data_IF_972295262843
#
_entry.id   IF_972295262843
#
_cell.length_a   1.000
_cell.length_b   1.000
_cell.length_c   1.000
_cell.angle_alpha   90.00
_cell.angle_beta   90.00
_cell.angle_gamma   90.00
#
_symmetry.space_group_name_H-M   'P 1'
#
loop_
_entity.id
_entity.type
_entity.pdbx_description
1 polymer ?
#
# COMPACT_ATOMS: atom_id res chain seq x y z
N UNK A 1 0.69 -53.23 10.17
CA UNK A 1 1.59 -51.72 10.51
C UNK A 1 1.69 -51.19 9.57
N UNK A 2 2.18 -51.37 7.79
CA UNK A 2 2.13 -50.47 6.64
C UNK A 2 1.15 -49.65 6.16
N UNK A 3 -0.05 -50.65 6.20
CA UNK A 3 -1.18 -50.12 6.17
C UNK A 3 -2.14 -48.58 7.01
N UNK A 4 -1.67 -48.76 8.31
CA UNK A 4 -2.49 -47.56 8.63
C UNK A 4 -1.75 -46.06 8.74
N UNK A 5 -0.07 -46.45 8.38
CA UNK A 5 0.46 -44.85 7.69
C UNK A 5 -0.04 -44.55 6.87
N UNK A 6 -0.55 -45.01 5.48
CA UNK A 6 -0.89 -44.61 4.51
C UNK A 6 -1.94 -43.51 4.86
N UNK A 7 -3.21 -44.41 5.33
CA UNK A 7 -4.32 -43.77 5.71
C UNK A 7 -4.54 -42.55 6.66
N UNK A 8 -3.33 -42.60 7.47
CA UNK A 8 -3.24 -41.41 8.59
C UNK A 8 -3.20 -40.07 7.98
N UNK A 9 -1.84 -40.35 6.41
CA UNK A 9 -0.93 -39.23 5.88
C UNK A 9 -1.98 -39.07 5.21
N UNK A 10 -2.89 -39.88 3.93
CA UNK A 10 -4.15 -39.17 3.75
C UNK A 10 -5.22 -38.27 3.56
N UNK A 11 -5.36 -38.71 4.99
CA UNK A 11 -6.33 -37.63 5.94
C UNK A 11 -6.20 -36.80 6.30
N UNK A 12 -4.69 -36.52 7.25
CA UNK A 12 -4.12 -35.21 7.21
C UNK A 12 -3.57 -34.34 6.20
N UNK A 13 -3.11 -34.44 5.17
CA UNK A 13 -3.72 -34.37 3.72
C UNK A 13 -4.83 -33.34 3.46
N UNK A 14 -5.82 -34.07 3.48
CA UNK A 14 -7.03 -33.87 3.47
C UNK A 14 -7.79 -32.69 4.19
N UNK A 15 -7.42 -32.86 5.63
CA UNK A 15 -7.65 -31.58 6.60
C UNK A 15 -7.08 -30.51 6.07
N UNK A 16 -6.02 -30.73 6.30
CA UNK A 16 -5.25 -29.36 5.75
C UNK A 16 -5.00 -28.22 4.48
N UNK A 17 -5.84 -29.47 3.45
CA UNK A 17 -6.38 -28.79 2.24
C UNK A 17 -8.04 -28.44 2.31
N UNK A 18 -8.68 -28.85 3.41
CA UNK A 18 -9.81 -28.59 3.19
C UNK A 18 -9.49 -27.32 4.78
N UNK A 19 -8.80 -27.32 5.27
CA UNK A 19 -8.44 -25.67 6.05
C UNK A 19 -7.78 -24.75 5.08
N UNK A 20 -6.87 -25.13 4.61
CA UNK A 20 -6.61 -23.95 3.30
C UNK A 20 -7.55 -23.90 2.42
N UNK A 21 -8.38 -24.13 2.45
CA UNK A 21 -9.63 -24.47 1.38
C UNK A 21 -10.70 -22.99 2.04
N UNK A 22 -10.89 -23.67 3.37
CA UNK A 22 -11.39 -22.78 4.70
C UNK A 22 -11.25 -21.36 4.78
N UNK A 23 -9.65 -21.09 5.07
CA UNK A 23 -9.07 -19.75 4.80
C UNK A 23 -9.03 -18.98 4.08
N UNK A 24 -8.66 -19.57 2.21
CA UNK A 24 -8.91 -18.75 1.41
C UNK A 24 -10.36 -18.47 1.73
N UNK A 25 -11.52 -18.98 1.46
CA UNK A 25 -13.22 -18.38 1.32
C UNK A 25 -13.21 -17.45 2.25
N UNK A 26 -12.88 -17.89 3.86
CA UNK A 26 -13.04 -16.73 3.94
C UNK A 26 -12.51 -15.59 4.04
N UNK A 27 -10.81 -15.27 3.65
CA UNK A 27 -10.71 -13.76 3.24
C UNK A 27 -11.09 -13.66 1.98
N UNK A 28 -11.30 -14.48 0.85
CA UNK A 28 -12.32 -14.23 -0.13
C UNK A 28 -13.52 -12.58 -0.02
N UNK A 29 -14.41 -13.54 0.94
CA UNK A 29 -15.48 -12.94 1.57
C UNK A 29 -14.90 -11.59 1.86
N UNK A 30 -14.17 -11.37 3.04
CA UNK A 30 -14.26 -10.25 3.26
C UNK A 30 -13.33 -9.06 2.28
N UNK A 31 -12.69 -9.29 0.89
CA UNK A 31 -12.60 -8.60 -0.08
C UNK A 31 -13.78 -8.04 -0.38
N UNK A 32 -14.60 -8.46 -0.54
CA UNK A 32 -16.32 -7.96 -0.22
C UNK A 32 -17.57 -7.80 0.36
N UNK A 33 -17.08 -8.01 1.77
CA UNK A 33 -18.17 -8.10 2.81
C UNK A 33 -18.10 -6.74 3.22
N UNK A 34 -17.20 -6.01 3.60
CA UNK A 34 -17.09 -4.29 4.09
C UNK A 34 -17.01 -3.13 2.98
N UNK A 35 -17.23 -3.71 2.20
CA UNK A 35 -17.02 -3.07 0.33
C UNK A 35 -15.98 -3.42 -0.03
N UNK A 36 -16.60 -3.68 -1.66
CA UNK A 36 -15.49 -4.15 -2.51
C UNK A 36 -14.26 -3.37 -2.18
N UNK A 37 -13.20 -4.06 -2.29
CA UNK A 37 -11.47 -3.76 -2.28
C UNK A 37 -11.57 -2.38 -3.62
N UNK A 38 -12.13 -2.98 -4.87
CA UNK A 38 -11.77 -2.06 -5.61
C UNK A 38 -12.69 -0.60 -5.07
N UNK A 39 -13.67 -0.82 -5.01
CA UNK A 39 -14.36 0.43 -4.50
C UNK A 39 -14.01 1.37 -3.14
N UNK A 40 -12.93 0.95 -2.28
CA UNK A 40 -12.35 1.25 -1.20
C UNK A 40 -10.83 1.84 -1.86
N UNK A 41 -10.16 1.49 -2.92
CA UNK A 41 -9.34 1.87 -3.10
C UNK A 41 -9.86 2.87 -4.11
N UNK A 42 -10.92 2.96 -4.79
CA UNK A 42 -11.22 4.53 -5.68
C UNK A 42 -11.68 5.84 -4.65
N UNK A 43 -12.38 5.02 -3.34
CA UNK A 43 -12.25 6.39 -2.53
C UNK A 43 -11.38 6.96 -2.04
N UNK A 44 -10.26 5.79 -1.79
CA UNK A 44 -8.64 6.63 -1.24
C UNK A 44 -7.96 7.15 -2.48
N UNK A 45 -8.35 7.02 -3.44
CA UNK A 45 -7.70 7.44 -4.66
C UNK A 45 -8.66 9.07 -4.81
N UNK A 46 -10.11 9.17 -4.69
CA UNK A 46 -10.52 10.46 -4.97
C UNK A 46 -10.10 11.51 -3.38
N UNK A 47 -9.72 10.35 -2.06
CA UNK A 47 -9.07 11.36 -1.14
C UNK A 47 -7.62 11.95 -1.75
N UNK A 48 -6.67 11.19 -1.59
CA UNK A 48 -5.53 11.31 -2.91
C UNK A 48 -5.59 12.82 -3.51
N UNK A 49 -6.54 12.43 -4.50
CA UNK A 49 -6.80 13.73 -5.59
C UNK A 49 -7.37 15.04 -4.97
N UNK A 50 -8.34 15.04 -4.36
CA UNK A 50 -8.40 15.60 -3.57
C UNK A 50 -7.84 16.51 -2.84
N UNK A 51 -6.27 16.24 -2.34
CA UNK A 51 -5.16 16.70 -1.41
C UNK A 51 -4.50 17.14 -2.75
N UNK A 52 -3.92 16.65 -3.86
CA UNK A 52 -3.13 16.76 -4.72
C UNK A 52 -3.19 18.02 -6.01
N UNK A 53 -5.12 17.88 -5.85
CA UNK A 53 -5.38 18.89 -7.46
C UNK A 53 -6.07 19.76 -7.14
N UNK A 54 -5.64 20.18 -5.88
CA UNK A 54 -5.79 21.89 -5.81
C UNK A 54 -7.70 22.07 -5.72
N UNK A 55 -8.70 21.07 -6.59
CA UNK A 55 -9.62 21.08 -6.29
C UNK A 55 -10.62 21.12 -5.23
N UNK A 56 -9.94 21.28 -4.04
CA UNK A 56 -10.45 21.79 -2.82
C UNK A 56 -10.25 22.97 -2.29
N UNK A 57 -9.36 23.59 -3.33
CA UNK A 57 -8.61 24.70 -2.85
C UNK A 57 -7.62 24.10 -1.85
N UNK A 58 -6.47 25.37 -2.38
CA UNK A 58 -5.11 24.63 -1.29
C UNK A 58 -5.54 24.53 0.61
N UNK A 59 -5.44 23.49 0.79
CA UNK A 59 -5.85 23.80 2.31
C UNK A 59 -5.04 24.65 2.89
N UNK A 60 -6.00 25.73 3.30
CA UNK A 60 -5.12 26.81 4.59
C UNK A 60 -4.05 25.54 5.67
N UNK A 61 -3.23 25.97 6.24
CA UNK A 61 -2.53 25.20 7.38
C UNK A 61 -3.10 24.94 8.31
N UNK A 62 -4.54 25.57 8.62
CA UNK A 62 -5.70 25.11 9.81
C UNK A 62 -6.42 24.03 9.82
N UNK A 63 -6.27 23.49 8.43
CA UNK A 63 -7.52 22.38 7.93
C UNK A 63 -6.65 20.70 7.73
N UNK A 64 -5.28 21.01 8.42
CA UNK A 64 -4.40 19.93 8.06
C UNK A 64 -5.17 18.97 9.35
N UNK A 65 -5.09 17.61 9.35
CA UNK A 65 -4.65 16.39 9.84
C UNK A 65 -3.18 16.69 10.08
N UNK A 66 -2.48 16.42 11.67
CA UNK A 66 -1.34 16.43 11.79
C UNK A 66 -0.23 15.26 10.76
N UNK A 67 -0.81 14.62 10.06
CA UNK A 67 0.10 14.24 8.78
C UNK A 67 -0.67 13.95 7.41
N UNK A 68 -0.80 14.92 6.46
CA UNK A 68 -0.49 14.99 4.87
C UNK A 68 0.50 15.80 4.65
N UNK A 69 1.12 16.17 5.36
CA UNK A 69 2.55 17.02 4.68
C UNK A 69 3.23 16.53 3.85
N UNK A 70 3.51 15.22 4.42
CA UNK A 70 4.38 14.40 3.27
C UNK A 70 3.75 14.04 2.04
N UNK A 71 2.29 14.18 2.06
CA UNK A 71 1.94 13.95 0.57
C UNK A 71 1.77 15.17 -0.52
N UNK A 72 1.65 16.45 0.51
CA UNK A 72 1.63 17.91 -0.56
C UNK A 72 2.81 18.34 -0.47
N UNK A 73 3.86 17.97 0.42
CA UNK A 73 5.41 18.43 0.23
C UNK A 73 5.82 17.77 -0.79
N UNK A 74 6.01 18.70 -2.51
CA UNK A 74 7.03 18.56 -3.57
C UNK A 74 8.09 17.39 -3.10
N UNK A 75 8.07 15.95 -3.55
CA UNK A 75 9.85 15.76 -3.42
C UNK A 75 11.11 16.34 -4.11
N UNK A 76 11.24 16.99 -3.01
CA UNK A 76 12.54 17.65 -3.50
C UNK A 76 13.87 16.82 -3.46
N UNK A 77 13.75 15.94 -2.47
CA UNK A 77 15.24 15.10 -2.17
C UNK A 77 14.91 14.22 -3.54
N UNK A 78 15.48 14.48 -4.83
CA UNK A 78 16.21 13.51 -5.77
C UNK A 78 16.86 11.68 -4.61
N UNK A 79 15.82 10.87 -4.32
CA UNK A 79 16.43 9.71 -3.99
C UNK A 79 17.99 9.46 -4.73
N UNK A 80 18.49 9.92 -4.24
CA UNK A 80 20.52 9.60 -4.32
C UNK A 80 20.70 8.31 -4.33
N UNK A 81 21.84 7.97 -5.09
CA UNK A 81 22.45 6.59 -4.89
C UNK A 81 22.97 6.20 -3.64
N UNK A 82 23.10 7.26 -2.40
CA UNK A 82 23.68 7.49 -1.01
C UNK A 82 22.35 7.24 -0.50
N UNK A 83 21.38 7.15 -0.86
CA UNK A 83 20.30 6.99 0.14
C UNK A 83 19.85 5.45 -0.10
N UNK A 84 20.52 4.61 -1.14
CA UNK A 84 20.18 3.48 -1.19
C UNK A 84 21.61 2.25 -0.56
N UNK A 85 22.47 3.22 -0.15
CA UNK A 85 23.52 2.15 0.17
C UNK A 85 22.94 1.32 1.36
N UNK A 86 22.18 1.18 2.31
CA UNK A 86 21.74 0.25 2.80
C UNK A 86 20.50 -0.31 2.51
N UNK A 87 19.91 -1.08 1.93
CA UNK A 87 18.67 -1.10 1.43
C UNK A 87 17.67 -2.05 2.63
N UNK A 88 18.30 -2.49 3.62
CA UNK A 88 17.77 -2.90 4.72
C UNK A 88 17.43 -1.43 5.85
N UNK A 89 17.88 -0.57 5.52
CA UNK A 89 17.57 0.31 6.81
C UNK A 89 16.15 1.10 6.50
N UNK A 90 15.34 1.31 7.70
CA UNK A 90 14.04 1.50 7.60
C UNK A 90 13.43 3.16 7.29
N UNK A 91 14.73 4.18 7.26
CA UNK A 91 14.62 4.85 6.57
C UNK A 91 14.24 5.04 5.21
N UNK A 92 15.55 4.85 4.83
CA UNK A 92 16.01 4.25 2.95
C UNK A 92 14.33 3.90 2.89
N UNK A 93 14.13 2.58 2.91
CA UNK A 93 12.90 1.72 2.76
C UNK A 93 11.24 2.58 2.48
N UNK A 94 11.53 3.65 4.08
CA UNK A 94 10.23 4.77 3.85
C UNK A 94 10.44 5.39 2.63
N UNK A 95 11.25 6.06 2.77
CA UNK A 95 11.61 7.25 1.33
C UNK A 95 11.53 6.32 0.12
N UNK A 96 11.86 5.58 -0.15
CA UNK A 96 11.04 4.63 -1.52
C UNK A 96 9.94 4.35 -1.76
N UNK A 97 9.57 3.59 -0.90
CA UNK A 97 7.61 4.10 -1.02
C UNK A 97 6.72 5.22 -0.87
N UNK A 98 7.39 6.40 -0.11
CA UNK A 98 6.76 7.50 0.01
C UNK A 98 7.49 8.39 -1.77
N UNK A 99 8.21 8.26 -2.34
CA UNK A 99 8.64 8.47 -3.11
C UNK A 99 7.59 7.87 -4.26
N UNK A 100 7.35 6.61 -4.40
CA UNK A 100 6.43 6.14 -5.23
C UNK A 100 5.08 6.65 -5.30
N UNK A 101 4.47 6.62 -4.14
CA UNK A 101 3.10 7.41 -3.31
C UNK A 101 2.87 8.65 -4.09
N UNK A 102 3.88 9.58 -4.05
CA UNK A 102 3.74 10.53 -4.52
C UNK A 102 4.04 10.74 -6.31
N UNK A 103 5.04 10.26 -6.88
CA UNK A 103 4.84 10.05 -8.36
C UNK A 103 3.91 9.64 -8.65
N UNK A 104 3.46 8.55 -8.51
CA UNK A 104 2.16 7.92 -8.97
C UNK A 104 1.06 8.85 -8.18
N UNK A 105 1.10 9.69 -7.94
CA UNK A 105 0.07 10.50 -7.06
C UNK A 105 -0.08 11.86 -8.26
N UNK A 106 0.99 12.13 -8.21
CA UNK A 106 1.51 13.37 -8.99
C UNK A 106 1.36 13.20 -10.60
N UNK A 107 1.13 11.62 -10.99
CA UNK A 107 0.89 11.01 -12.54
C UNK A 107 -0.25 10.93 -13.04
N UNK A 108 -0.94 10.82 -12.10
CA UNK A 108 -2.48 10.62 -11.79
C UNK A 108 -3.07 11.88 -12.08
N UNK A 109 -2.72 12.71 -11.02
CA UNK A 109 -3.03 14.24 -11.11
C UNK A 109 -2.86 14.95 -12.24
N UNK A 110 -1.67 14.67 -13.08
CA UNK A 110 -1.12 15.56 -14.12
C UNK A 110 -2.00 14.48 -15.66
N UNK A 111 -2.33 13.87 -15.93
CA UNK A 111 -3.32 13.15 -16.46
C UNK A 111 -4.33 13.21 -16.50
N UNK A 112 -5.05 13.68 -15.15
CA UNK A 112 -6.52 13.97 -14.55
C UNK A 112 -6.70 15.64 -15.30
N UNK A 113 -5.74 16.35 -15.09
CA UNK A 113 -5.65 17.80 -15.77
C UNK A 113 -5.24 17.94 -16.96
N UNK A 114 -4.74 16.64 -17.49
CA UNK A 114 -4.60 16.95 -18.88
C UNK A 114 -6.32 16.58 -19.53
N UNK A 115 -6.56 15.39 -19.03
CA UNK A 115 -7.91 14.88 -19.66
C UNK A 115 -9.14 16.18 -19.88
N UNK A 116 -8.95 16.57 -18.42
CA UNK A 116 -9.80 17.98 -18.39
C UNK A 116 -10.03 18.99 -19.11
N UNK A 117 -9.00 19.05 -20.28
CA UNK A 117 -9.02 20.04 -21.58
C UNK A 117 -9.30 19.75 -22.54
N UNK A 118 -9.81 18.23 -22.56
CA UNK A 118 -10.61 17.17 -23.83
C UNK A 118 -12.09 17.66 -23.93
N UNK A 119 -12.92 18.46 -23.40
CA UNK A 119 -14.27 18.44 -23.42
C UNK A 119 -15.09 17.05 -22.92
N UNK A 120 -14.37 16.37 -22.24
CA UNK A 120 -14.95 15.10 -21.44
C UNK A 120 -15.81 15.29 -19.84
N UNK A 121 -16.92 14.01 -19.46
CA UNK A 121 -17.31 14.29 -18.43
C UNK A 121 -16.10 13.69 -17.06
N UNK A 122 -16.35 14.84 -16.12
CA UNK A 122 -15.40 14.19 -14.91
C UNK A 122 -15.52 12.20 -14.86
N UNK A 123 -16.71 11.89 -14.89
CA UNK A 123 -17.07 10.33 -15.12
C UNK A 123 -16.10 9.61 -15.49
N UNK A 124 -16.18 10.09 -17.05
CA UNK A 124 -15.33 9.22 -17.96
C UNK A 124 -14.02 9.37 -17.93
N UNK A 125 -13.97 10.68 -17.41
CA UNK A 125 -12.04 10.82 -17.67
C UNK A 125 -11.93 9.98 -16.39
N UNK A 126 -12.29 10.34 -15.67
CA UNK A 126 -11.49 9.18 -13.69
C UNK A 126 -12.04 7.89 -14.19
N UNK A 127 -12.97 7.09 -14.82
CA UNK A 127 -12.83 5.45 -15.58
C UNK A 127 -11.81 5.73 -16.19
N UNK A 128 -11.36 5.94 -17.51
CA UNK A 128 -10.27 5.99 -18.05
C UNK A 128 -9.09 5.92 -17.04
N UNK A 129 -8.86 6.70 -16.35
CA UNK A 129 -7.13 6.47 -15.64
C UNK A 129 -7.81 5.91 -13.82
N UNK A 130 -8.77 4.95 -13.91
CA UNK A 130 -9.30 4.28 -13.35
C UNK A 130 -7.91 3.36 -12.52
N UNK A 131 -7.38 2.88 -13.42
CA UNK A 131 -5.99 1.69 -13.00
C UNK A 131 -5.35 2.72 -12.24
N UNK A 132 -4.73 3.90 -13.33
CA UNK A 132 -3.76 4.66 -12.36
C UNK A 132 -4.22 4.97 -10.95
N UNK A 133 -5.53 5.72 -10.96
CA UNK A 133 -6.09 5.98 -9.70
C UNK A 133 -5.81 5.27 -8.56
N UNK A 134 -6.11 3.76 -8.96
CA UNK A 134 -6.21 2.53 -7.65
C UNK A 134 -4.37 2.46 -7.87
N UNK A 135 -3.59 2.23 -8.50
CA UNK A 135 -2.29 1.92 -8.15
C UNK A 135 -1.92 3.08 -7.18
N UNK A 136 -1.98 4.80 -7.62
CA UNK A 136 -1.26 5.59 -6.68
C UNK A 136 -2.38 5.29 -5.36
N UNK A 137 -3.43 4.99 -5.30
CA UNK A 137 -3.58 4.63 -3.78
C UNK A 137 -3.54 3.52 -3.19
N UNK A 138 -3.27 2.33 -4.10
CA UNK A 138 -2.55 1.16 -3.32
C UNK A 138 -0.88 1.62 -3.02
N UNK A 139 -0.16 2.14 -3.67
CA UNK A 139 1.42 2.63 -2.92
C UNK A 139 1.13 3.92 -1.96
N UNK A 140 -0.07 4.27 -2.05
CA UNK A 140 -0.36 5.48 -0.85
C UNK A 140 -0.43 4.48 0.43
N UNK A 141 -1.76 3.29 0.44
CA UNK A 141 -1.33 2.64 1.92
C UNK A 141 -0.31 1.46 2.16
N UNK A 142 0.36 1.24 0.91
CA UNK A 142 1.80 0.54 1.02
C UNK A 142 2.33 1.06 1.79
N UNK A 143 2.70 2.58 1.31
CA UNK A 143 3.66 3.36 2.72
C UNK A 143 3.09 3.51 3.91
N UNK A 144 1.89 3.83 4.16
CA UNK A 144 1.49 4.19 5.31
C UNK A 144 1.48 2.19 6.35
N UNK A 145 1.13 1.68 5.75
CA UNK A 145 1.44 0.19 6.34
C UNK A 145 3.31 0.04 6.88
N UNK A 146 3.72 0.39 5.82
CA UNK A 146 5.75 0.69 6.30
C UNK A 146 5.88 1.26 7.47
N UNK A 147 5.29 2.67 7.48
CA UNK A 147 5.25 3.43 8.05
C UNK A 147 4.95 3.22 9.59
N UNK A 148 3.54 2.18 9.76
CA UNK A 148 2.69 1.73 10.84
C UNK A 148 4.04 0.93 11.66
N UNK A 149 4.84 0.22 10.35
CA UNK A 149 4.92 -1.18 10.77
C UNK A 149 6.54 -0.66 11.47
N UNK A 150 7.07 0.21 10.72
CA UNK A 150 8.18 0.91 11.60
C UNK A 150 8.00 1.28 12.98
N UNK A 151 7.06 2.19 12.84
CA UNK A 151 6.60 2.97 14.47
C UNK A 151 6.42 1.40 15.54
N UNK A 152 5.48 0.21 14.93
CA UNK A 152 5.27 -0.62 16.37
C UNK A 152 6.62 -1.29 16.48
N UNK A 153 7.41 -1.62 15.35
CA UNK A 153 8.68 -2.41 15.65
C UNK A 153 9.71 -1.15 16.84
N UNK A 154 9.90 -0.19 16.49
CA UNK A 154 10.46 0.99 17.78
C UNK A 154 9.60 0.88 19.06
N UNK A 155 8.48 0.36 19.05
CA UNK A 155 7.91 0.00 20.58
C UNK A 155 7.75 -1.16 21.23
N UNK A 156 8.79 -2.03 20.32
CA UNK A 156 8.55 -3.45 20.95
C UNK A 156 10.08 -3.34 22.32
N UNK A 157 9.04 -3.78 23.12
CA UNK A 157 10.09 -4.14 24.66
C UNK A 157 11.36 -5.17 24.82
N UNK A 158 10.90 -6.45 24.18
CA UNK A 158 11.73 -6.93 24.07
C UNK A 158 12.38 -7.40 22.86
N UNK A 159 13.72 -7.51 23.20
CA UNK A 159 15.22 -6.82 22.09
C UNK A 159 14.89 -8.22 20.84
N UNK A 160 14.33 -9.47 21.22
CA UNK A 160 14.73 -10.32 20.45
C UNK A 160 13.34 -10.28 19.32
N UNK A 161 12.28 -9.83 19.99
CA UNK A 161 11.20 -9.71 19.43
C UNK A 161 11.28 -8.56 18.41
N UNK A 162 12.11 -7.83 18.70
CA UNK A 162 12.18 -6.23 17.90
C UNK A 162 13.15 -6.56 17.10
N UNK A 163 14.01 -7.56 16.67
CA UNK A 163 15.17 -8.04 15.74
C UNK A 163 14.40 -8.95 15.08
N UNK A 164 13.34 -9.77 15.18
CA UNK A 164 12.45 -10.46 14.20
C UNK A 164 11.45 -9.31 13.47
N UNK A 165 10.75 -8.59 14.38
CA UNK A 165 9.98 -8.14 13.71
C UNK A 165 11.09 -7.05 12.41
N UNK A 166 12.11 -6.53 12.92
CA UNK A 166 12.87 -5.89 11.93
C UNK A 166 13.10 -6.40 10.29
N UNK A 167 13.54 -7.68 11.02
CA UNK A 167 13.83 -8.42 9.56
C UNK A 167 12.41 -8.77 8.51
N UNK A 168 11.47 -9.18 9.16
CA UNK A 168 9.87 -9.43 8.55
C UNK A 168 9.47 -7.94 7.77
N UNK A 169 9.73 -6.84 8.51
CA UNK A 169 9.69 -5.60 7.84
C UNK A 169 10.32 -5.35 7.11
N UNK A 170 11.83 -5.42 7.03
CA UNK A 170 12.47 -5.53 5.70
C UNK A 170 12.03 -6.42 4.91
N UNK A 171 11.88 -7.61 4.65
CA UNK A 171 10.88 -8.88 3.83
C UNK A 171 10.28 -7.78 3.28
N UNK A 172 9.00 -7.54 3.79
CA UNK A 172 7.86 -7.09 3.75
C UNK A 172 8.10 -5.69 2.54
N UNK A 173 9.12 -5.13 2.87
CA UNK A 173 9.47 -3.62 2.25
C UNK A 173 10.28 -4.35 1.19
N UNK A 174 11.19 -4.76 1.19
CA UNK A 174 11.91 -5.41 -0.45
C UNK A 174 11.13 -6.12 -0.95
N UNK A 175 10.24 -7.34 -0.83
CA UNK A 175 9.40 -7.69 -1.71
C UNK A 175 8.07 -7.13 -2.29
N UNK A 176 7.62 -6.11 -1.56
CA UNK A 176 7.11 -5.04 -2.22
C UNK A 176 7.77 -3.93 -3.31
N UNK A 177 9.01 -3.14 -2.84
CA UNK A 177 9.90 -2.65 -4.16
C UNK A 177 9.77 -3.57 -5.21
N UNK A 178 10.54 -4.96 -4.93
CA UNK A 178 10.51 -5.47 -6.40
C UNK A 178 9.45 -5.87 -6.96
N UNK A 179 8.15 -6.03 -6.01
CA UNK A 179 7.01 -7.21 -6.98
C UNK A 179 6.11 -5.62 -6.48
N UNK A 180 6.10 -4.86 -7.15
CA UNK A 180 4.99 -3.65 -7.33
C UNK A 180 3.65 -3.68 -7.54
#
# INVERSE_FOLDING_TARGET
MAQEIAEGHVVVTDISSLLACRISYSLAAMYTAEGDAHILLQQTARYLMKWTLGFGGRPSKTELPDNPTYLISPFMEKCSDACLIDPTNSSTQLLIFQHRAQYLSGKAESRLLQALKTGETKAQIWHQHIVLLTSAARAYVEYLVLRDFIEATGRATDVAVGKVLCKLRSVFALSTITNP
#
